data_IF_502705707956
#
_entry.id   IF_502705707956
#
_cell.length_a   1.000
_cell.length_b   1.000
_cell.length_c   1.000
_cell.angle_alpha   90.00
_cell.angle_beta   90.00
_cell.angle_gamma   90.00
#
_symmetry.space_group_name_H-M   'P 1'
#
loop_
_entity.id
_entity.type
_entity.pdbx_description
1 polymer ?
#
# COMPACT_ATOMS: atom_id res chain seq x y z
N UNK A 1 21.00 26.04 63.53
CA UNK A 1 20.93 26.46 62.25
C UNK A 1 21.58 25.07 61.50
N UNK A 2 20.83 25.06 60.20
CA UNK A 2 21.49 23.72 59.14
C UNK A 2 21.95 22.87 59.68
N UNK A 3 20.55 21.32 58.95
CA UNK A 3 21.10 19.97 58.81
C UNK A 3 21.54 19.63 57.71
N UNK A 4 22.30 18.52 57.42
CA UNK A 4 23.19 18.08 56.30
C UNK A 4 21.96 17.29 56.26
N UNK A 5 21.70 17.30 54.74
CA UNK A 5 20.88 16.54 53.88
C UNK A 5 22.04 15.46 53.00
N UNK A 6 22.11 13.99 53.42
CA UNK A 6 23.22 13.16 52.38
C UNK A 6 21.46 12.76 51.70
N UNK A 7 21.89 12.93 50.13
CA UNK A 7 20.77 12.19 49.39
C UNK A 7 21.68 10.80 49.14
N UNK A 8 21.53 9.76 49.21
CA UNK A 8 21.77 8.37 48.90
C UNK A 8 21.19 8.01 47.66
N UNK A 9 21.70 7.96 46.60
CA UNK A 9 21.43 7.54 45.23
C UNK A 9 21.20 6.16 45.07
N UNK A 10 20.29 5.46 45.06
CA UNK A 10 19.73 4.23 44.93
C UNK A 10 19.60 3.93 43.30
N UNK A 11 20.09 2.95 42.70
CA UNK A 11 20.24 2.64 40.96
C UNK A 11 18.96 1.89 41.50
N UNK A 12 18.54 2.33 40.14
CA UNK A 12 17.21 1.13 39.76
C UNK A 12 17.61 1.04 38.13
N UNK A 13 17.65 0.32 38.30
CA UNK A 13 17.42 -0.76 36.78
C UNK A 13 15.96 -0.12 36.04
N UNK A 14 16.30 0.10 34.76
CA UNK A 14 15.57 0.33 33.60
C UNK A 14 15.29 -0.65 32.52
N UNK A 15 15.46 -1.83 33.00
CA UNK A 15 15.06 -2.89 32.27
C UNK A 15 13.60 -2.89 31.80
N UNK A 16 13.36 -3.47 30.30
CA UNK A 16 12.42 -3.54 29.62
C UNK A 16 11.31 -2.69 29.49
N UNK A 17 11.49 -1.54 28.29
CA UNK A 17 10.15 -1.71 27.43
C UNK A 17 10.60 -2.42 26.12
N UNK A 18 9.78 -3.12 25.90
CA UNK A 18 10.09 -4.25 25.01
C UNK A 18 8.91 -4.02 24.36
N UNK A 19 9.02 -2.63 23.80
CA UNK A 19 8.02 -2.19 22.29
C UNK A 19 7.28 -3.79 22.24
N UNK A 20 6.21 -4.12 22.33
CA UNK A 20 5.31 -5.10 21.37
C UNK A 20 4.92 -4.09 20.01
N UNK A 21 5.90 -3.99 18.95
CA UNK A 21 4.94 -3.79 17.71
C UNK A 21 4.02 -5.00 18.08
N UNK A 22 2.53 -4.52 18.22
CA UNK A 22 1.87 -5.17 17.40
C UNK A 22 1.81 -5.20 16.37
N UNK A 23 2.31 -6.81 15.82
CA UNK A 23 1.79 -7.19 14.54
C UNK A 23 0.74 -7.14 14.62
N UNK A 24 0.47 -5.96 13.17
CA UNK A 24 -0.96 -5.92 12.94
C UNK A 24 -0.67 -7.36 11.68
N UNK A 25 -1.52 -7.56 11.87
CA UNK A 25 -2.16 -9.23 10.79
C UNK A 25 -2.19 -8.21 9.49
N UNK A 26 -0.88 -7.46 9.28
CA UNK A 26 -0.80 -7.11 7.72
C UNK A 26 -0.69 -8.59 7.04
N UNK A 27 -2.26 -9.46 6.98
CA UNK A 27 -1.97 -10.42 5.39
C UNK A 27 -1.03 -9.53 4.44
N UNK A 28 0.14 -10.84 5.37
CA UNK A 28 1.62 -10.63 4.27
C UNK A 28 1.14 -10.67 2.89
N UNK A 29 1.47 -9.67 1.78
CA UNK A 29 0.97 -10.00 0.42
C UNK A 29 2.70 -11.15 0.53
N UNK A 30 1.86 -12.25 1.00
CA UNK A 30 2.94 -13.81 0.26
C UNK A 30 2.42 -13.46 -0.86
N UNK A 31 3.88 -13.17 -1.45
CA UNK A 31 3.74 -12.79 -2.73
C UNK A 31 3.87 -14.60 -3.24
N UNK A 32 2.61 -15.10 -3.52
CA UNK A 32 2.64 -16.20 -4.43
C UNK A 32 3.17 -15.84 -6.16
N UNK A 33 4.40 -16.27 -6.29
CA UNK A 33 5.00 -15.72 -7.52
C UNK A 33 4.23 -16.64 -8.66
N UNK A 34 3.53 -17.26 -8.41
CA UNK A 34 2.43 -18.05 -9.42
C UNK A 34 1.07 -16.69 -9.90
N UNK A 35 1.00 -16.13 -8.91
CA UNK A 35 -0.50 -14.85 -8.92
C UNK A 35 -0.15 -13.28 -9.15
N UNK A 36 0.84 -12.97 -8.84
CA UNK A 36 1.57 -11.55 -9.07
C UNK A 36 1.74 -10.76 -10.79
N UNK A 37 0.55 -10.01 -10.62
CA UNK A 37 0.43 -9.35 -11.64
C UNK A 37 1.09 -8.25 -12.09
N UNK A 38 2.43 -7.80 -12.77
CA UNK A 38 3.51 -6.78 -13.22
C UNK A 38 2.04 -5.52 -14.16
N UNK A 39 1.29 -4.66 -13.55
CA UNK A 39 0.97 -3.51 -14.64
C UNK A 39 2.41 -2.51 -14.97
N UNK A 40 2.31 -2.63 -16.10
CA UNK A 40 3.40 -2.02 -16.73
C UNK A 40 3.02 -0.30 -17.07
N UNK A 41 1.83 -0.27 -17.22
CA UNK A 41 1.34 1.37 -16.83
C UNK A 41 1.64 2.12 -15.80
N UNK A 42 1.09 1.31 -14.69
CA UNK A 42 1.57 1.48 -12.93
C UNK A 42 2.57 1.60 -12.58
N UNK A 43 3.90 0.55 -12.95
CA UNK A 43 5.18 0.31 -12.62
C UNK A 43 4.88 -0.23 -11.07
N UNK A 44 3.90 -1.40 -11.09
CA UNK A 44 3.96 -1.87 -9.48
C UNK A 44 3.45 -3.63 -9.95
N UNK A 45 3.24 -4.22 -8.76
CA UNK A 45 2.63 -5.62 -9.17
C UNK A 45 1.36 -5.71 -8.08
N UNK A 46 0.87 -6.19 -8.55
CA UNK A 46 -0.63 -5.88 -7.92
C UNK A 46 -0.73 -7.81 -7.81
N UNK A 47 -1.81 -7.61 -7.10
CA UNK A 47 -2.51 -9.20 -6.74
C UNK A 47 -4.14 -9.19 -6.76
N UNK A 48 -4.81 -8.92 -7.45
CA UNK A 48 -6.56 -9.46 -7.76
C UNK A 48 -6.71 -10.31 -6.97
N UNK A 49 -7.99 -10.15 -6.15
CA UNK A 49 -8.43 -10.53 -4.91
C UNK A 49 -9.22 -10.48 -4.47
N UNK A 50 -10.55 -11.76 -4.19
CA UNK A 50 -11.52 -11.85 -3.01
C UNK A 50 -11.05 -10.98 -2.09
N UNK A 51 -11.78 -9.33 -1.24
CA UNK A 51 -11.38 -9.24 0.38
C UNK A 51 -12.35 -9.36 0.81
N UNK A 52 -12.45 -9.28 2.15
CA UNK A 52 -13.08 -8.88 3.32
C UNK A 52 -13.07 -7.32 3.88
N UNK A 53 -14.01 -6.85 3.26
CA UNK A 53 -13.96 -5.04 3.29
C UNK A 53 -15.12 -4.52 4.13
N UNK A 54 -15.08 -4.21 5.33
CA UNK A 54 -16.30 -4.06 6.23
C UNK A 54 -17.56 -4.93 5.83
N UNK A 55 -16.75 -6.28 5.94
CA UNK A 55 -17.81 -7.40 6.05
C UNK A 55 -18.97 -8.21 4.70
N UNK A 56 -18.28 -7.21 3.39
CA UNK A 56 -18.94 -7.59 2.73
C UNK A 56 -17.53 -8.25 1.67
N UNK A 57 -17.57 -9.14 0.93
CA UNK A 57 -16.31 -9.88 -0.05
C UNK A 57 -16.84 -8.97 -1.12
N UNK A 58 -15.61 -7.88 -1.56
CA UNK A 58 -15.47 -7.16 -2.74
C UNK A 58 -13.98 -7.83 -3.59
N UNK A 59 -14.06 -7.56 -4.95
CA UNK A 59 -13.01 -8.40 -5.61
C UNK A 59 -12.30 -6.85 -5.69
N UNK A 60 -10.90 -6.67 -5.61
CA UNK A 60 -9.89 -5.69 -5.60
C UNK A 60 -8.31 -5.90 -5.57
N UNK A 61 -7.31 -4.99 -6.58
CA UNK A 61 -6.07 -5.40 -6.70
C UNK A 61 -5.43 -4.87 -5.68
N UNK A 62 -4.80 -5.71 -5.17
CA UNK A 62 -3.77 -5.50 -3.55
C UNK A 62 -2.56 -5.09 -4.12
N UNK A 63 -1.54 -4.03 -3.84
CA UNK A 63 -0.35 -3.72 -4.04
C UNK A 63 0.67 -4.56 -3.41
N UNK A 64 1.15 -5.79 -4.01
CA UNK A 64 2.62 -6.34 -3.49
C UNK A 64 3.67 -5.89 -3.39
N UNK A 65 4.53 -5.10 -4.41
CA UNK A 65 5.52 -4.50 -4.43
C UNK A 65 5.04 -2.70 -3.97
N UNK A 66 6.33 -1.81 -3.79
CA UNK A 66 6.19 -0.69 -3.78
C UNK A 66 5.84 -0.16 -4.92
N UNK A 67 5.39 0.83 -5.22
CA UNK A 67 5.12 1.00 -6.98
C UNK A 67 6.68 2.10 -7.40
N UNK A 68 6.99 1.55 -8.11
CA UNK A 68 8.91 2.44 -8.65
C UNK A 68 8.05 3.81 -8.55
N UNK A 69 9.78 4.51 -8.93
CA UNK A 69 10.39 5.86 -8.75
C UNK A 69 9.09 6.67 -9.70
N UNK A 70 8.73 6.09 -10.90
CA UNK A 70 8.38 6.67 -12.15
C UNK A 70 7.26 6.13 -12.32
N UNK A 71 6.42 5.21 -10.77
CA UNK A 71 5.25 4.94 -11.20
C UNK A 71 3.91 6.32 -11.00
N UNK A 72 2.88 6.15 -11.85
CA UNK A 72 1.91 7.34 -11.11
C UNK A 72 1.61 7.25 -10.24
N UNK A 73 1.24 6.40 -9.26
CA UNK A 73 0.65 5.76 -8.09
C UNK A 73 1.36 6.14 -6.91
N UNK A 74 3.06 6.80 -7.03
CA UNK A 74 4.09 7.64 -6.05
C UNK A 74 3.41 9.31 -5.88
N UNK A 75 2.39 9.74 -7.15
CA UNK A 75 1.67 10.77 -6.44
C UNK A 75 0.58 10.89 -5.46
N UNK A 76 -0.08 9.66 -5.34
CA UNK A 76 -1.00 9.23 -4.37
C UNK A 76 -0.36 9.03 -3.06
N UNK A 77 0.90 9.15 -2.90
CA UNK A 77 2.06 8.11 -1.40
C UNK A 77 1.59 6.94 -1.40
N UNK A 78 1.12 6.00 -2.39
CA UNK A 78 0.65 4.12 -2.18
C UNK A 78 1.74 4.06 -2.23
N UNK A 79 1.59 2.49 -1.26
CA UNK A 79 2.59 2.03 -0.39
C UNK A 79 2.55 0.43 -0.77
N UNK A 80 3.64 -0.75 -0.46
CA UNK A 80 2.41 -2.01 -0.95
C UNK A 80 2.15 -2.12 0.89
N UNK A 81 1.04 -2.97 -0.04
CA UNK A 81 -0.05 -3.58 1.27
C UNK A 81 -1.63 -2.91 0.93
N UNK A 82 -1.35 -1.77 0.17
CA UNK A 82 -2.45 -0.44 -0.36
C UNK A 82 -3.39 -1.50 -1.05
N UNK A 83 -4.65 -0.66 -1.47
CA UNK A 83 -5.51 -1.71 -2.24
C UNK A 83 -6.58 -0.87 -2.90
N UNK A 84 -6.43 -1.16 -4.52
CA UNK A 84 -7.45 -0.67 -5.51
C UNK A 84 -8.55 -1.04 -5.32
N UNK A 85 -9.76 -0.43 -6.06
CA UNK A 85 -10.65 -1.17 -5.88
C UNK A 85 -11.24 -1.17 -7.08
N UNK A 86 -11.31 0.44 -7.51
CA UNK A 86 -11.69 1.14 -8.88
C UNK A 86 -10.99 2.06 -9.54
N UNK A 87 -10.63 1.64 -10.52
CA UNK A 87 -10.00 3.11 -11.62
C UNK A 87 -11.08 3.53 -12.68
N UNK A 88 -10.91 4.78 -12.63
CA UNK A 88 -12.15 5.27 -13.43
C UNK A 88 -13.53 4.87 -13.27
N UNK A 89 -13.94 4.55 -11.98
CA UNK A 89 -15.22 4.17 -11.72
C UNK A 89 -15.41 2.60 -12.19
N UNK A 90 -14.75 1.80 -13.04
CA UNK A 90 -14.68 1.06 -13.18
C UNK A 90 -14.09 0.03 -12.23
N UNK A 91 -14.61 -1.08 -11.41
CA UNK A 91 -14.11 -2.35 -10.60
C UNK A 91 -12.99 -3.10 -11.22
N UNK A 92 -12.20 -3.30 -10.39
CA UNK A 92 -10.73 -4.05 -10.69
C UNK A 92 -11.22 -5.34 -10.38
N UNK A 93 -11.90 -6.15 -11.60
CA UNK A 93 -12.39 -7.60 -11.51
C UNK A 93 -11.24 -8.68 -11.56
N UNK A 94 -10.41 -8.01 -12.66
CA UNK A 94 -9.40 -8.59 -13.11
C UNK A 94 -7.84 -7.89 -13.85
N UNK A 95 -6.88 -8.55 -13.79
CA UNK A 95 -6.04 -7.59 -14.25
C UNK A 95 -5.80 -6.66 -15.84
N UNK A 96 -6.39 -7.06 -16.73
CA UNK A 96 -6.18 -6.55 -17.84
C UNK A 96 -6.80 -4.85 -17.44
N UNK A 97 -7.53 -4.80 -16.79
CA UNK A 97 -8.63 -3.88 -16.31
C UNK A 97 -8.08 -2.82 -15.61
N UNK A 98 -6.40 -3.73 -15.02
CA UNK A 98 -5.23 -2.67 -14.11
C UNK A 98 -4.50 -1.36 -15.49
N UNK A 99 -4.26 -1.92 -16.43
CA UNK A 99 -3.64 -2.06 -18.18
C UNK A 99 -4.53 -1.13 -18.96
N UNK A 100 -6.18 -1.03 -18.90
CA UNK A 100 -6.71 -1.02 -19.98
C UNK A 100 -7.32 0.71 -19.33
N UNK A 101 -6.63 1.65 -19.03
CA UNK A 101 -6.77 2.67 -18.14
C UNK A 101 -5.70 3.64 -18.71
N UNK A 102 -6.21 5.36 -19.39
CA UNK A 102 -4.96 6.14 -19.97
C UNK A 102 -5.26 7.28 -19.50
N UNK A 103 -4.37 8.25 -19.49
CA UNK A 103 -4.82 9.81 -19.20
C UNK A 103 -5.36 9.61 -17.56
N UNK A 104 -5.77 10.82 -17.45
CA UNK A 104 -6.07 11.36 -16.13
C UNK A 104 -7.33 10.23 -15.66
N UNK A 105 -6.51 9.46 -14.99
CA UNK A 105 -7.76 8.08 -14.10
C UNK A 105 -7.73 8.76 -12.92
N UNK A 106 -8.79 8.14 -12.38
CA UNK A 106 -9.68 8.28 -10.80
C UNK A 106 -9.36 7.49 -10.34
N UNK A 107 -8.72 6.93 -9.25
CA UNK A 107 -8.01 5.90 -8.39
C UNK A 107 -9.41 5.71 -7.31
N UNK A 108 -9.58 4.37 -6.81
CA UNK A 108 -10.44 4.84 -5.57
C UNK A 108 -9.40 3.67 -4.58
N UNK A 109 -8.75 3.58 -3.81
CA UNK A 109 -8.37 3.31 -2.67
C UNK A 109 -8.39 3.21 -1.35
N UNK A 110 -7.94 2.38 -1.01
CA UNK A 110 -7.96 2.18 0.67
C UNK A 110 -6.39 1.74 0.91
N UNK A 111 -5.79 2.26 1.87
CA UNK A 111 -4.50 2.28 2.76
C UNK A 111 -4.68 0.86 3.70
N UNK A 112 -3.55 -0.14 3.29
CA UNK A 112 -3.65 -1.37 3.93
C UNK A 112 -5.08 -1.88 4.16
N UNK A 113 -5.87 -1.95 2.87
CA UNK A 113 -7.63 -2.89 3.09
C UNK A 113 -8.22 -2.61 4.17
N UNK A 114 -7.55 -1.72 4.65
CA UNK A 114 -8.45 -1.39 6.35
C UNK A 114 -8.85 0.42 6.78
N UNK A 115 -8.51 0.77 6.15
CA UNK A 115 -8.65 2.58 5.99
C UNK A 115 -10.02 2.77 5.45
N UNK A 116 -10.52 3.71 5.88
CA UNK A 116 -11.52 4.48 4.62
C UNK A 116 -11.11 4.95 2.91
N UNK A 117 -12.10 4.32 2.16
CA UNK A 117 -11.57 4.32 0.29
C UNK A 117 -11.85 5.89 0.66
N UNK A 118 -10.41 6.21 -0.17
CA UNK A 118 -10.07 7.22 -0.55
C UNK A 118 -9.98 7.34 -2.24
N UNK A 119 -9.78 8.68 -2.90
CA UNK A 119 -10.26 8.92 -4.01
C UNK A 119 -9.24 9.95 -4.57
N UNK A 120 -8.04 9.58 -5.53
CA UNK A 120 -7.09 9.94 -5.56
C UNK A 120 -7.09 10.07 -7.27
N UNK A 121 -6.76 10.88 -7.48
CA UNK A 121 -6.14 11.34 -9.29
C UNK A 121 -4.96 10.85 -10.04
N UNK A 122 -4.55 10.33 -10.58
CA UNK A 122 -3.34 10.00 -11.39
C UNK A 122 -3.18 10.40 -12.90
N UNK A 123 -1.93 10.60 -13.28
CA UNK A 123 -1.55 10.65 -14.99
C UNK A 123 -1.24 9.23 -15.47
N UNK A 124 -1.64 8.32 -15.69
CA UNK A 124 -1.19 7.10 -17.06
C UNK A 124 -0.65 7.66 -17.93
N UNK A 125 0.46 7.94 -18.24
CA UNK A 125 0.97 7.88 -19.78
C UNK A 125 0.66 6.73 -20.28
N UNK A 126 -0.27 6.50 -21.64
CA UNK A 126 -0.23 5.50 -22.08
C UNK A 126 0.88 5.65 -23.68
N UNK A 127 2.02 4.41 -22.78
CA UNK A 127 3.14 3.82 -23.58
C UNK A 127 2.66 3.33 -23.95
N UNK A 128 1.57 2.74 -24.55
CA UNK A 128 1.29 1.91 -25.93
C UNK A 128 2.14 2.23 -27.02
N UNK A 129 2.95 2.35 -27.44
CA UNK A 129 4.01 3.22 -28.68
C UNK A 129 5.54 2.67 -28.37
N UNK A 130 5.73 1.40 -28.63
CA UNK A 130 6.75 0.57 -28.90
C UNK A 130 7.93 2.22 -29.51
N UNK A 131 8.29 2.44 -28.54
CA UNK A 131 9.68 3.52 -29.22
C UNK A 131 10.78 2.92 -29.17
N UNK A 132 11.11 2.05 -30.47
CA UNK A 132 12.76 2.27 -30.72
C UNK A 132 13.36 3.90 -30.75
N UNK A 133 13.59 3.94 -29.66
CA UNK A 133 14.21 5.03 -29.71
C UNK A 133 15.60 4.22 -30.21
N UNK A 134 16.06 5.47 -31.37
CA UNK A 134 17.77 4.86 -32.17
C UNK A 134 18.58 4.82 -31.46
#
# INVERSE_FOLDING_TARGET
MFRKFTATLTVASLLALLGTTSAFAGDSCVINPAKGYYAESLHCTFVVREMNYKGMTVTAARLCSNPEQCSPLKSLNLKMGDVIFRLDGVPVDNDDELDDHYDWTTVRYSRNGTAPIQNGKIFINNSFGGDNQP
#
